data_IF_362948946207
#
_entry.id   IF_362948946207
#
_cell.length_a   1.000
_cell.length_b   1.000
_cell.length_c   1.000
_cell.angle_alpha   90.00
_cell.angle_beta   90.00
_cell.angle_gamma   90.00
#
_symmetry.space_group_name_H-M   'P 1'
#
loop_
_entity.id
_entity.type
_entity.pdbx_description
1 polymer ?
#
# COMPACT_ATOMS: atom_id res chain seq x y z
N UNK A 1 -0.20 -12.26 9.18
CA UNK A 1 0.95 -12.33 8.74
C UNK A 1 1.95 -10.95 8.53
N UNK A 2 2.63 -10.60 9.45
CA UNK A 2 3.37 -9.18 9.38
C UNK A 2 4.13 -8.77 8.19
N UNK A 3 3.98 -9.16 6.84
CA UNK A 3 4.44 -9.12 5.49
C UNK A 3 4.20 -7.67 5.04
N UNK A 4 2.80 -7.66 5.53
CA UNK A 4 2.55 -5.66 4.47
C UNK A 4 2.88 -5.16 5.48
N UNK A 5 3.32 -4.86 6.91
CA UNK A 5 3.56 -4.51 7.79
C UNK A 5 5.18 -4.00 7.30
N UNK A 6 5.68 -4.79 6.77
CA UNK A 6 7.33 -4.78 6.36
C UNK A 6 7.52 -3.97 5.43
N UNK A 7 6.46 -4.12 4.09
CA UNK A 7 6.60 -3.46 3.51
C UNK A 7 6.10 -1.71 3.83
N UNK A 8 5.14 -1.74 4.22
CA UNK A 8 4.69 -0.85 4.73
C UNK A 8 5.78 0.17 5.93
N UNK A 9 6.21 -0.66 6.37
CA UNK A 9 7.54 0.32 6.98
C UNK A 9 8.62 0.94 5.91
N UNK A 10 8.94 -0.10 5.38
CA UNK A 10 10.41 0.16 4.38
C UNK A 10 9.85 1.59 3.63
N UNK A 11 8.41 0.90 2.78
CA UNK A 11 7.75 2.42 2.43
C UNK A 11 7.64 3.94 2.79
N UNK A 12 7.22 3.76 3.93
CA UNK A 12 7.49 4.98 5.18
C UNK A 12 8.94 5.05 5.50
N UNK A 13 9.70 4.58 5.69
CA UNK A 13 10.85 4.99 5.92
C UNK A 13 11.85 5.31 4.67
N UNK A 14 11.54 5.13 3.42
CA UNK A 14 11.78 5.84 2.02
C UNK A 14 11.05 6.55 1.12
N UNK A 15 9.97 7.10 1.86
CA UNK A 15 9.07 8.27 1.05
C UNK A 15 8.23 8.90 2.33
N UNK A 16 8.57 8.98 3.58
CA UNK A 16 7.59 9.47 4.66
C UNK A 16 7.64 11.00 4.82
N UNK A 17 9.03 11.36 4.09
CA UNK A 17 9.50 12.28 4.33
C UNK A 17 8.85 13.35 3.28
N UNK A 18 8.64 12.59 1.96
CA UNK A 18 8.00 13.46 0.74
C UNK A 18 6.60 13.14 0.52
N UNK A 19 6.11 12.76 1.60
CA UNK A 19 4.67 12.19 1.42
C UNK A 19 3.80 13.22 1.90
N UNK A 20 2.77 13.68 0.81
CA UNK A 20 1.91 15.06 1.41
C UNK A 20 0.87 14.69 3.01
N UNK A 21 -0.07 14.87 3.35
CA UNK A 21 -0.78 15.12 4.22
C UNK A 21 -2.16 14.09 3.74
N UNK A 22 -2.48 14.52 2.70
CA UNK A 22 -3.22 13.25 2.04
C UNK A 22 -2.86 11.79 1.97
N UNK A 23 -1.31 11.92 1.68
CA UNK A 23 -1.13 10.45 1.05
C UNK A 23 -0.60 9.81 2.95
N UNK A 24 -0.12 10.46 3.63
CA UNK A 24 -0.28 10.28 5.02
C UNK A 24 -1.46 9.92 5.27
N UNK A 25 -2.55 10.34 5.02
CA UNK A 25 -4.25 9.58 5.54
C UNK A 25 -4.30 8.37 4.81
N UNK A 26 -3.68 8.27 3.56
CA UNK A 26 -4.03 7.54 2.53
C UNK A 26 -3.35 6.18 3.14
N UNK A 27 -2.14 6.53 3.73
CA UNK A 27 -0.94 5.21 4.54
C UNK A 27 -1.67 5.02 5.64
N UNK A 28 -2.48 5.54 6.71
CA UNK A 28 -3.39 5.23 7.77
C UNK A 28 -4.13 4.62 7.44
N UNK A 29 -5.11 4.63 6.52
CA UNK A 29 -6.19 3.67 6.17
C UNK A 29 -5.67 2.52 5.79
N UNK A 30 -4.50 2.58 4.79
CA UNK A 30 -4.46 1.45 4.44
C UNK A 30 -3.45 0.38 5.85
N UNK A 31 -3.18 0.98 7.07
CA UNK A 31 -2.76 0.53 8.14
C UNK A 31 -3.90 -0.16 9.12
N UNK A 32 -4.97 0.52 8.80
CA UNK A 32 -6.37 -0.01 9.24
C UNK A 32 -7.10 -1.40 8.34
N UNK A 33 -6.47 -1.57 7.26
CA UNK A 33 -6.99 -2.46 6.29
C UNK A 33 -6.25 -4.33 6.89
N UNK A 34 -6.97 -5.24 6.26
CA UNK A 34 -6.19 -6.47 6.54
C UNK A 34 -5.16 -6.72 5.99
N UNK A 35 -3.55 -7.37 6.55
CA UNK A 35 -2.67 -7.93 5.93
C UNK A 35 -3.05 -8.08 4.58
N UNK A 36 -3.74 -9.73 4.85
CA UNK A 36 -4.12 -10.36 3.89
C UNK A 36 -4.89 -10.13 2.32
N UNK A 37 -5.44 -9.12 2.89
CA UNK A 37 -6.31 -8.15 1.71
C UNK A 37 -5.53 -7.42 0.76
N UNK A 38 -4.88 -6.43 1.45
CA UNK A 38 -3.92 -6.05 1.03
C UNK A 38 -2.63 -6.28 -0.06
N UNK A 39 -2.15 -7.59 0.46
CA UNK A 39 -1.52 -8.21 0.32
C UNK A 39 -1.81 -8.72 -0.97
N UNK A 40 -3.10 -9.70 -1.01
CA UNK A 40 -3.56 -10.15 -2.25
C UNK A 40 -3.94 -9.03 -3.54
N UNK A 41 -4.00 -7.81 -3.15
CA UNK A 41 -4.62 -6.86 -3.99
C UNK A 41 -3.13 -6.29 -4.98
N UNK A 42 -2.34 -6.11 -3.87
CA UNK A 42 -0.67 -5.89 -4.22
C UNK A 42 -0.35 -7.03 -4.97
N UNK A 43 -0.15 -8.03 -5.13
CA UNK A 43 0.26 -9.34 -5.78
C UNK A 43 -0.65 -9.26 -7.04
N UNK A 44 -2.04 -8.70 -7.34
CA UNK A 44 -2.96 -9.00 -8.36
C UNK A 44 -3.59 -10.41 -8.47
N UNK A 45 -3.29 -11.09 -7.07
CA UNK A 45 -4.22 -12.13 -6.75
C UNK A 45 -5.68 -12.29 -6.46
N UNK A 46 -5.73 -10.73 -6.12
CA UNK A 46 -7.58 -10.16 -5.73
C UNK A 46 -7.35 -9.27 -6.90
N UNK A 47 -8.70 -8.86 -7.75
CA UNK A 47 -8.59 -7.16 -7.67
C UNK A 47 -9.02 -6.38 -6.47
N UNK A 48 -8.23 -5.08 -7.01
CA UNK A 48 -8.30 -4.15 -5.94
C UNK A 48 -9.69 -2.93 -6.07
N UNK A 49 -9.80 -3.15 -4.47
CA UNK A 49 -11.15 -2.48 -4.93
C UNK A 49 -10.72 -1.00 -5.29
N UNK A 50 -11.87 0.26 -5.56
CA UNK A 50 -11.46 1.34 -6.17
C UNK A 50 -11.47 1.91 -5.31
N UNK A 51 -11.60 2.10 -3.60
CA UNK A 51 -11.39 2.78 -2.70
C UNK A 51 -10.27 2.59 -2.34
N UNK A 52 -9.66 1.52 -2.33
CA UNK A 52 -8.05 1.15 -2.47
C UNK A 52 -7.23 1.16 -3.68
N UNK A 53 -7.90 1.22 -4.59
CA UNK A 53 -7.15 1.85 -5.48
C UNK A 53 -6.54 3.18 -6.05
N UNK A 54 -6.06 3.67 -4.98
CA UNK A 54 -5.65 5.10 -5.54
C UNK A 54 -4.39 5.30 -5.76
N UNK A 55 -3.71 6.63 -6.17
CA UNK A 55 -2.44 7.04 -6.93
C UNK A 55 -1.36 6.13 -5.87
N UNK A 56 -1.64 6.33 -4.66
CA UNK A 56 -0.73 6.08 -3.57
C UNK A 56 -0.31 4.30 -3.45
N UNK A 57 -1.58 3.99 -3.78
CA UNK A 57 -1.29 2.34 -3.52
C UNK A 57 -0.84 1.69 -4.95
N UNK A 58 -0.90 2.56 -5.82
CA UNK A 58 -0.02 2.21 -7.26
C UNK A 58 1.50 2.63 -7.00
N UNK A 59 2.25 3.39 -6.18
CA UNK A 59 3.31 3.89 -6.04
C UNK A 59 3.88 2.96 -4.82
N UNK A 60 2.89 2.28 -3.96
CA UNK A 60 3.54 1.35 -3.31
C UNK A 60 3.57 -0.09 -3.95
N UNK A 61 2.82 -0.60 -4.47
CA UNK A 61 3.13 -1.39 -5.60
C UNK A 61 4.27 -1.51 -6.69
N UNK A 62 4.57 -0.50 -7.12
CA UNK A 62 5.51 0.08 -7.92
C UNK A 62 6.96 -0.07 -7.14
N UNK A 63 6.86 0.48 -5.76
CA UNK A 63 7.75 0.16 -4.76
C UNK A 63 8.24 -1.52 -4.87
N UNK A 64 7.40 -1.98 -4.41
CA UNK A 64 7.55 -3.63 -4.23
C UNK A 64 8.14 -4.29 -5.64
N UNK A 65 7.59 -3.75 -6.88
CA UNK A 65 7.54 -4.41 -7.80
C UNK A 65 6.52 -5.29 -8.66
N UNK A 66 5.05 -4.82 -7.33
CA UNK A 66 4.22 -5.97 -8.00
C UNK A 66 3.32 -5.14 -9.04
N UNK A 67 2.59 -5.84 -9.82
CA UNK A 67 1.50 -5.15 -10.45
C UNK A 67 -0.18 -5.44 -9.72
N UNK A 68 -0.69 -4.63 -8.88
CA UNK A 68 -1.55 -4.72 -8.63
C UNK A 68 -2.95 -4.90 -10.29
N UNK A 69 -3.55 -5.93 -9.92
CA UNK A 69 -4.78 -5.93 -10.60
C UNK A 69 -5.87 -5.43 -10.89
#
# INVERSE_FOLDING_TARGET
MREMDLILGRFADAHIADLSDSELDILEALMEEQDRDLLIWLTGEAPTPDDVNTAFFQKLAAFTGASPR
#
